data_IF_475435566861
#
_entry.id   IF_475435566861
#
_cell.length_a   1.000
_cell.length_b   1.000
_cell.length_c   1.000
_cell.angle_alpha   90.00
_cell.angle_beta   90.00
_cell.angle_gamma   90.00
#
_symmetry.space_group_name_H-M   'P 1'
#
loop_
_entity.id
_entity.type
_entity.pdbx_description
1 polymer ?
#
# COMPACT_ATOMS: atom_id res chain seq x y z
N UNK A 1 -16.66 1.55 0.58
CA UNK A 1 -15.07 0.91 0.53
C UNK A 1 -14.72 0.72 -1.47
N UNK A 2 -15.72 0.74 -2.19
CA UNK A 2 -15.80 1.45 -3.47
C UNK A 2 -14.08 1.74 -4.28
N UNK A 3 -14.43 2.49 -3.37
CA UNK A 3 -12.78 3.52 -4.10
C UNK A 3 -11.57 2.98 -3.89
N UNK A 4 -11.28 1.87 -3.27
CA UNK A 4 -9.98 1.62 -3.05
C UNK A 4 -9.89 0.11 -4.06
N UNK A 5 -11.13 -0.64 -3.99
CA UNK A 5 -11.02 -2.07 -4.85
C UNK A 5 -11.25 -1.63 -6.10
N UNK A 6 -11.65 -0.70 -6.65
CA UNK A 6 -11.97 -0.28 -8.23
C UNK A 6 -11.18 0.61 -9.09
N UNK A 7 -9.74 -0.17 -9.45
CA UNK A 7 -8.70 0.41 -9.81
C UNK A 7 -7.23 -0.26 -9.52
N UNK A 8 -6.24 -0.06 -10.46
CA UNK A 8 -5.20 -0.11 -9.97
C UNK A 8 -4.28 0.98 -9.55
N UNK A 9 -3.69 0.67 -8.83
CA UNK A 9 -3.05 1.72 -8.04
C UNK A 9 -1.44 1.62 -8.22
N UNK A 10 -0.85 3.02 -7.68
CA UNK A 10 0.57 3.10 -8.16
C UNK A 10 1.19 3.58 -7.03
N UNK A 11 2.84 3.86 -6.32
CA UNK A 11 3.24 4.17 -5.72
C UNK A 11 3.33 6.00 -5.58
N UNK A 12 2.94 6.76 -5.24
CA UNK A 12 2.92 8.13 -6.00
C UNK A 12 4.37 8.48 -4.72
N UNK A 13 4.19 8.52 -3.48
CA UNK A 13 5.32 8.70 -2.63
C UNK A 13 5.31 7.54 -1.36
N UNK A 14 6.61 6.96 -1.75
CA UNK A 14 6.96 6.18 -0.34
C UNK A 14 7.98 6.98 0.48
N UNK A 15 8.26 7.22 1.59
CA UNK A 15 9.22 7.61 2.69
C UNK A 15 9.47 6.70 4.13
N UNK A 16 10.34 6.84 4.56
CA UNK A 16 10.64 5.87 5.80
C UNK A 16 11.80 7.25 6.31
N UNK A 17 11.64 7.25 7.81
CA UNK A 17 12.24 8.01 8.35
C UNK A 17 12.81 9.44 7.73
N UNK A 18 11.56 10.11 6.89
CA UNK A 18 12.11 11.42 6.17
C UNK A 18 13.02 11.36 4.95
N UNK A 19 13.23 9.92 4.61
CA UNK A 19 14.15 9.41 2.72
C UNK A 19 13.20 8.85 2.37
N UNK A 20 12.99 8.98 1.34
CA UNK A 20 11.78 9.07 0.19
C UNK A 20 12.68 8.09 -0.98
N UNK A 21 12.07 7.01 -0.67
CA UNK A 21 12.29 5.64 -1.51
C UNK A 21 11.23 5.25 -2.46
N UNK A 22 10.76 6.20 -3.09
CA UNK A 22 9.11 6.06 -4.13
C UNK A 22 10.16 5.23 -5.06
N UNK A 23 10.99 5.48 -5.57
CA UNK A 23 11.85 4.47 -6.82
C UNK A 23 11.93 3.54 -6.57
N UNK A 24 12.10 2.73 -5.35
CA UNK A 24 12.16 1.31 -5.36
C UNK A 24 10.59 0.25 -5.70
N UNK A 25 9.45 1.52 -5.91
CA UNK A 25 8.36 1.04 -6.59
C UNK A 25 8.17 1.18 -7.85
N UNK A 26 9.12 2.02 -8.41
CA UNK A 26 8.92 1.99 -9.88
C UNK A 26 8.37 0.75 -10.85
N UNK A 27 7.22 0.67 -11.65
CA UNK A 27 6.87 -0.25 -12.29
C UNK A 27 6.00 -0.82 -11.71
N UNK A 28 5.69 -0.77 -9.99
CA UNK A 28 4.53 -1.92 -9.22
C UNK A 28 3.04 -1.08 -9.87
N UNK A 29 2.40 -2.32 -9.74
CA UNK A 29 1.41 -2.00 -10.13
C UNK A 29 0.16 -2.51 -8.46
N UNK A 30 -0.72 -2.16 -7.77
CA UNK A 30 -1.17 -2.34 -6.92
C UNK A 30 -2.55 -2.80 -7.06
N UNK A 31 -3.17 -3.68 -7.06
CA UNK A 31 -4.63 -4.04 -7.08
C UNK A 31 -5.05 -4.67 -5.77
N UNK A 32 -6.13 -3.91 -5.00
CA UNK A 32 -6.85 -4.30 -3.52
C UNK A 32 -7.88 -4.83 -4.21
N UNK A 33 -8.58 -6.25 -3.80
CA UNK A 33 -9.63 -7.16 -4.34
C UNK A 33 -10.84 -6.85 -3.09
N UNK A 34 -11.89 -7.29 -3.23
CA UNK A 34 -13.14 -6.94 -2.13
C UNK A 34 -12.74 -8.86 -1.78
N UNK A 35 -11.75 -9.79 -1.88
CA UNK A 35 -11.81 -10.88 -1.37
C UNK A 35 -11.22 -10.89 -0.08
N UNK A 36 -10.39 -9.34 -0.12
CA UNK A 36 -9.10 -9.24 0.85
C UNK A 36 -8.13 -9.70 0.73
N UNK A 37 -7.79 -10.37 -0.74
CA UNK A 37 -6.35 -10.11 -1.41
C UNK A 37 -6.12 -9.17 -2.18
N UNK A 38 -4.43 -8.75 -2.14
CA UNK A 38 -3.95 -7.23 -2.73
C UNK A 38 -2.85 -8.51 -3.52
N UNK A 39 -2.53 -7.64 -4.84
CA UNK A 39 -1.60 -8.11 -6.06
C UNK A 39 -1.02 -7.05 -6.25
N UNK A 40 0.30 -7.32 -6.16
CA UNK A 40 1.63 -6.46 -6.77
C UNK A 40 2.09 -7.21 -7.90
N UNK A 41 2.04 -6.43 -8.74
CA UNK A 41 1.93 -6.62 -10.42
C UNK A 41 3.26 -5.76 -11.03
N UNK A 42 4.38 -6.37 -11.50
CA UNK A 42 5.38 -5.88 -11.82
C UNK A 42 5.87 -6.65 -12.86
N UNK A 43 5.64 -6.11 -14.17
CA UNK A 43 6.43 -6.54 -15.78
C UNK A 43 5.94 -7.83 -15.57
N UNK A 44 4.88 -8.00 -15.71
CA UNK A 44 4.20 -9.73 -15.82
C UNK A 44 4.35 -10.66 -14.82
N UNK A 45 4.85 -10.23 -13.89
CA UNK A 45 4.96 -11.41 -12.40
C UNK A 45 3.93 -10.60 -11.40
N UNK A 46 3.77 -11.50 -10.76
CA UNK A 46 2.41 -10.98 -9.52
C UNK A 46 3.27 -11.74 -8.03
N UNK A 47 3.11 -10.60 -7.03
CA UNK A 47 3.64 -11.05 -6.06
C UNK A 47 1.78 -10.96 -5.29
N UNK A 48 1.27 -11.83 -4.55
CA UNK A 48 0.02 -11.57 -3.52
C UNK A 48 0.29 -12.09 -2.39
N UNK A 49 -0.62 -10.88 -1.72
CA UNK A 49 -0.93 -10.55 -0.48
C UNK A 49 -2.29 -10.49 0.31
N UNK A 50 -2.67 -10.19 1.76
CA UNK A 50 -3.90 -9.58 2.25
C UNK A 50 -3.66 -8.42 2.17
N UNK A 51 -5.18 -7.93 2.13
CA UNK A 51 -5.51 -6.35 2.85
C UNK A 51 -6.42 -6.65 4.06
N UNK A 52 -6.43 -5.97 4.62
CA UNK A 52 -8.23 -5.55 5.42
C UNK A 52 -7.82 -4.43 5.93
N UNK A 53 -9.28 -3.30 5.52
CA UNK A 53 -9.51 -2.54 6.00
C UNK A 53 -10.39 -2.56 7.51
N UNK A 54 -9.96 -1.60 8.35
CA UNK A 54 -10.49 -1.08 9.60
C UNK A 54 -11.11 0.41 10.25
N UNK A 55 -12.59 0.04 9.66
CA UNK A 55 -13.21 1.84 9.42
C UNK A 55 -13.07 2.19 11.22
N UNK A 56 -13.19 1.20 11.98
CA UNK A 56 -13.34 1.90 13.39
C UNK A 56 -11.98 3.10 13.43
N UNK A 57 -11.03 2.06 13.20
CA UNK A 57 -9.35 2.80 13.06
C UNK A 57 -8.77 3.65 12.59
N UNK A 58 -9.74 3.68 11.08
CA UNK A 58 -9.31 4.13 9.72
C UNK A 58 -8.00 3.60 9.67
N UNK A 59 -7.81 2.13 9.27
CA UNK A 59 -6.35 1.93 9.26
C UNK A 59 -6.82 0.31 8.31
N UNK A 60 -5.68 -0.01 7.73
CA UNK A 60 -5.34 -1.05 6.80
C UNK A 60 -4.55 -1.53 6.87
N UNK A 61 -4.66 -2.86 7.16
CA UNK A 61 -3.44 -3.66 7.48
C UNK A 61 -3.25 -4.47 6.24
N UNK A 62 -2.22 -4.82 5.41
CA UNK A 62 -1.61 -4.99 4.61
C UNK A 62 -0.14 -6.28 4.73
N UNK A 63 -0.25 -7.39 4.31
CA UNK A 63 0.74 -8.14 4.45
C UNK A 63 1.50 -9.07 3.14
N UNK A 64 2.10 -9.35 2.74
CA UNK A 64 2.98 -9.40 1.44
C UNK A 64 3.77 -10.94 2.12
N UNK A 65 3.10 -12.15 2.42
CA UNK A 65 3.84 -13.11 3.01
C UNK A 65 4.98 -13.59 2.27
N UNK A 66 6.36 -13.60 2.67
CA UNK A 66 7.40 -14.31 2.17
C UNK A 66 8.00 -13.58 0.80
N UNK A 67 7.47 -11.92 0.57
CA UNK A 67 7.92 -10.71 -0.09
C UNK A 67 9.23 -10.64 0.41
N UNK A 68 10.27 -10.41 -0.64
CA UNK A 68 11.63 -9.24 -0.98
C UNK A 68 11.38 -7.73 -0.61
N UNK A 69 12.04 -6.96 0.09
CA UNK A 69 12.05 -5.69 -0.51
C UNK A 69 11.68 -5.67 -1.97
N UNK A 70 10.76 -4.09 -2.29
CA UNK A 70 10.67 -3.28 -0.93
C UNK A 70 9.13 -3.95 -0.77
N UNK A 71 8.76 -5.22 -1.27
CA UNK A 71 6.87 -5.24 -0.54
C UNK A 71 7.25 -5.46 0.47
N UNK A 72 8.13 -6.43 1.18
CA UNK A 72 8.11 -6.33 2.55
C UNK A 72 8.11 -5.37 3.28
N UNK A 73 8.45 -4.12 2.88
CA UNK A 73 8.67 -3.02 3.56
C UNK A 73 6.55 -2.21 3.60
N UNK A 74 5.78 -2.61 2.56
CA UNK A 74 4.46 -2.55 2.46
C UNK A 74 3.61 -3.03 3.69
N UNK A 75 3.95 -4.50 3.99
CA UNK A 75 3.76 -4.87 5.06
C UNK A 75 3.50 -4.41 6.52
N UNK A 76 2.16 -3.85 6.59
CA UNK A 76 2.28 -2.95 7.86
C UNK A 76 0.68 -2.58 7.88
N UNK A 77 0.28 -1.96 9.29
CA UNK A 77 -0.56 -1.16 9.27
C UNK A 77 -0.79 -0.25 9.27
N UNK A 78 -1.39 0.54 7.98
CA UNK A 78 -1.16 1.85 7.37
C UNK A 78 -2.60 2.61 8.32
N UNK A 79 -2.70 3.85 8.79
CA UNK A 79 -3.37 4.57 9.17
C UNK A 79 -4.01 6.01 7.97
N UNK A 80 -5.30 5.89 7.51
CA UNK A 80 -5.44 6.37 6.71
C UNK A 80 -5.44 8.35 7.13
N UNK A 81 -4.91 9.09 6.64
CA UNK A 81 -4.78 10.57 6.84
C UNK A 81 -5.64 11.31 5.57
N UNK A 82 -5.89 10.47 4.66
CA UNK A 82 -6.93 11.21 3.54
C UNK A 82 -6.91 10.04 2.46
N UNK A 83 -8.38 10.70 1.81
CA UNK A 83 -8.14 9.48 0.54
C UNK A 83 -9.28 10.03 -0.23
N UNK A 84 -9.22 9.94 -1.42
CA UNK A 84 -10.71 10.27 -2.30
C UNK A 84 -10.65 9.01 -3.40
N UNK A 85 -11.26 9.21 -4.70
CA UNK A 85 -11.51 8.54 -5.69
C UNK A 85 -10.27 7.98 -6.18
N UNK A 86 -9.41 8.61 -6.03
CA UNK A 86 -7.93 8.96 -7.04
C UNK A 86 -6.95 8.77 -6.40
N UNK A 87 -6.59 9.01 -4.99
CA UNK A 87 -5.34 8.67 -4.23
C UNK A 87 -6.01 8.21 -2.62
N UNK A 88 -4.60 7.67 -2.13
CA UNK A 88 -5.17 7.41 -0.81
C UNK A 88 -3.56 7.70 -0.13
N UNK A 89 -3.65 8.51 0.87
CA UNK A 89 -2.52 9.02 1.88
C UNK A 89 -2.53 8.11 3.12
N UNK A 90 -1.22 7.86 3.63
CA UNK A 90 -1.57 6.53 5.08
C UNK A 90 0.00 6.83 5.54
N UNK A 91 0.16 6.69 6.63
CA UNK A 91 1.01 7.01 8.08
C UNK A 91 1.27 5.14 8.46
N UNK A 92 2.53 4.80 8.58
CA UNK A 92 2.41 3.78 9.34
C UNK A 92 3.88 4.42 10.72
N UNK A 93 3.83 3.88 11.87
CA UNK A 93 4.90 3.89 12.60
C UNK A 93 5.07 2.06 13.16
N UNK A 94 6.32 1.62 12.63
CA UNK A 94 6.25 0.41 13.16
C UNK A 94 7.52 0.44 13.69
N UNK A 95 7.45 -0.19 15.27
CA UNK A 95 8.52 -0.38 16.00
C UNK A 95 9.38 1.80 16.37
N UNK A 96 8.55 2.30 16.32
CA UNK A 96 9.33 4.41 16.12
C UNK A 96 9.28 4.50 14.89
N UNK A 97 9.83 3.52 13.86
CA UNK A 97 10.16 4.11 12.38
C UNK A 97 8.90 4.40 11.85
N UNK A 98 8.55 5.81 11.78
CA UNK A 98 7.48 6.26 10.41
C UNK A 98 7.95 6.32 9.11
N UNK A 99 6.34 5.68 8.47
CA UNK A 99 6.72 5.88 6.90
C UNK A 99 5.29 6.65 6.29
N UNK A 100 5.69 6.96 5.34
CA UNK A 100 4.64 7.61 4.59
C UNK A 100 4.24 6.59 3.54
N UNK A 101 2.92 6.36 2.71
CA UNK A 101 2.34 5.54 1.96
C UNK A 101 1.41 6.67 0.93
N UNK A 102 1.61 7.41 -0.14
CA UNK A 102 0.39 7.51 -1.02
C UNK A 102 0.34 6.72 -1.99
N UNK A 103 -0.45 6.30 -2.33
CA UNK A 103 -1.02 5.57 -3.18
C UNK A 103 -1.79 6.69 -4.31
N UNK A 104 -1.49 6.82 -5.95
CA UNK A 104 -2.66 7.38 -6.61
C UNK A 104 -2.89 6.07 -7.21
N UNK A 105 -4.62 6.58 -8.09
CA UNK A 105 -5.11 5.77 -9.17
C UNK A 105 -4.21 5.75 -10.31
N UNK A 106 -4.44 4.14 -11.11
CA UNK A 106 -3.53 4.67 -12.28
C UNK A 106 -4.82 5.40 -13.49
#
# INVERSE_FOLDING_TARGET
MDAITKGLWVVDLYSEEGVVMTGDYAGYEFKFNDNETLNALKSGSSVSGTWKPNISDYTITTNFPGAANPLDKLSSVWKLTDSDWDYVKSESSVTGIKRLLHLRKK
#
